data_IF_401843020882
#
_entry.id   IF_401843020882
#
_cell.length_a   1.000
_cell.length_b   1.000
_cell.length_c   1.000
_cell.angle_alpha   90.00
_cell.angle_beta   90.00
_cell.angle_gamma   90.00
#
_symmetry.space_group_name_H-M   'P 1'
#
loop_
_entity.id
_entity.type
_entity.pdbx_description
1 polymer ?
#
# COMPACT_ATOMS: atom_id res chain seq x y z
N UNK A 1 21.13 17.27 -27.80
CA UNK A 1 20.94 18.07 -26.98
C UNK A 1 19.25 17.97 -26.31
N UNK A 2 18.50 16.72 -26.72
CA UNK A 2 16.69 16.55 -26.50
C UNK A 2 17.24 15.40 -25.74
N UNK A 3 18.10 14.35 -25.57
CA UNK A 3 18.39 12.98 -24.91
C UNK A 3 18.79 13.25 -23.38
N UNK A 4 19.68 14.69 -23.36
CA UNK A 4 20.11 14.93 -22.01
C UNK A 4 19.05 15.50 -20.81
N UNK A 5 18.21 16.00 -21.34
CA UNK A 5 17.35 17.48 -21.01
C UNK A 5 16.18 16.24 -20.08
N UNK A 6 15.52 15.41 -20.68
CA UNK A 6 14.93 14.23 -20.07
C UNK A 6 15.67 13.46 -18.91
N UNK A 7 16.96 12.75 -19.13
CA UNK A 7 17.23 12.23 -18.14
C UNK A 7 17.69 13.05 -17.25
N UNK A 8 18.02 14.50 -17.25
CA UNK A 8 18.25 15.45 -16.44
C UNK A 8 16.87 15.41 -15.13
N UNK A 9 15.61 15.98 -16.16
CA UNK A 9 14.45 16.08 -15.30
C UNK A 9 14.09 14.73 -14.78
N UNK A 10 14.16 13.42 -14.75
CA UNK A 10 14.13 12.64 -14.15
C UNK A 10 15.32 12.35 -12.72
N UNK A 11 16.02 12.84 -12.86
CA UNK A 11 17.71 12.69 -11.88
C UNK A 11 16.76 13.64 -10.89
N UNK A 12 16.15 15.02 -11.82
CA UNK A 12 16.05 16.01 -10.75
C UNK A 12 14.79 15.77 -9.97
N UNK A 13 13.56 14.94 -10.27
CA UNK A 13 12.64 14.23 -9.89
C UNK A 13 13.27 12.90 -9.19
N UNK A 14 13.92 12.33 -8.96
CA UNK A 14 14.41 11.37 -8.22
C UNK A 14 15.18 12.29 -7.19
N UNK A 15 15.75 13.31 -7.03
CA UNK A 15 16.40 14.38 -6.13
C UNK A 15 15.51 14.66 -5.53
N UNK A 16 15.09 15.09 -5.86
CA UNK A 16 13.26 16.09 -5.27
C UNK A 16 12.54 14.85 -4.30
N UNK A 17 12.90 13.54 -4.38
CA UNK A 17 11.94 12.41 -3.67
C UNK A 17 12.64 11.56 -2.71
N UNK A 18 14.35 12.31 -2.80
CA UNK A 18 15.42 11.62 -1.68
C UNK A 18 15.19 12.94 -0.89
N UNK A 19 14.93 14.65 -1.08
CA UNK A 19 14.71 15.03 -0.40
C UNK A 19 13.67 15.38 0.46
N UNK A 20 12.37 14.58 -0.19
CA UNK A 20 11.30 14.41 0.65
C UNK A 20 10.94 13.01 1.83
N UNK A 21 12.53 12.32 1.04
CA UNK A 21 12.68 10.93 2.35
C UNK A 21 13.58 11.63 3.29
N UNK A 22 14.38 12.37 3.05
CA UNK A 22 15.03 13.33 3.74
C UNK A 22 14.53 14.11 5.29
N UNK A 23 13.62 15.17 4.75
CA UNK A 23 12.40 15.42 5.52
C UNK A 23 11.32 14.78 6.43
N UNK A 24 11.14 13.25 5.90
CA UNK A 24 10.42 11.67 6.58
C UNK A 24 11.19 11.60 7.55
N UNK A 25 12.32 11.21 7.37
CA UNK A 25 13.34 10.80 8.27
C UNK A 25 13.36 12.15 9.33
N UNK A 26 13.97 13.46 9.28
CA UNK A 26 13.94 13.90 10.41
C UNK A 26 12.55 13.97 11.00
N UNK A 27 11.81 14.61 10.72
CA UNK A 27 10.65 14.23 11.35
C UNK A 27 10.01 13.24 12.02
N UNK A 28 10.22 12.11 11.52
CA UNK A 28 10.16 11.16 12.29
C UNK A 28 10.89 11.11 13.63
N UNK A 29 12.06 11.36 13.99
CA UNK A 29 13.58 11.39 14.91
C UNK A 29 12.12 12.49 15.93
N UNK A 30 11.99 13.69 15.34
CA UNK A 30 11.50 14.92 16.31
C UNK A 30 10.77 13.86 16.83
N UNK A 31 10.94 13.41 18.63
CA UNK A 31 9.68 12.93 19.82
C UNK A 31 8.89 13.77 20.05
N UNK A 32 8.05 13.22 20.46
CA UNK A 32 6.82 14.05 21.72
C UNK A 32 7.40 13.86 23.25
N UNK A 33 7.25 15.71 23.35
CA UNK A 33 8.18 15.41 25.09
C UNK A 33 6.86 15.03 25.86
N UNK A 34 6.69 13.94 27.06
CA UNK A 34 6.19 13.62 28.07
C UNK A 34 5.68 12.05 27.81
N UNK A 35 6.34 11.15 26.83
CA UNK A 35 5.44 10.41 26.22
C UNK A 35 7.01 8.90 27.17
N UNK A 36 6.59 7.94 27.65
CA UNK A 36 7.58 6.91 28.30
C UNK A 36 7.46 5.90 27.12
N UNK A 37 8.76 6.51 26.46
CA UNK A 37 8.91 5.33 25.40
C UNK A 37 9.20 3.64 26.00
N UNK A 38 9.62 3.33 27.59
CA UNK A 38 9.40 2.22 28.19
C UNK A 38 8.34 1.07 27.35
N UNK A 39 7.67 1.94 28.11
CA UNK A 39 5.88 1.51 28.07
C UNK A 39 5.21 1.49 27.18
N UNK A 40 5.95 2.16 25.70
CA UNK A 40 5.56 2.19 24.42
C UNK A 40 6.08 0.37 23.37
N UNK A 41 7.34 0.47 23.81
CA UNK A 41 8.47 -0.51 23.30
C UNK A 41 7.96 -2.06 24.15
N UNK A 42 7.34 -2.38 25.05
CA UNK A 42 6.27 -3.18 26.07
C UNK A 42 5.02 -3.28 25.29
N UNK A 43 4.09 -2.42 25.03
CA UNK A 43 2.99 -2.18 24.10
C UNK A 43 2.90 -2.89 22.77
N UNK A 44 4.09 -2.47 22.12
CA UNK A 44 4.57 -2.55 20.46
C UNK A 44 5.19 -4.27 20.50
N UNK A 45 5.78 -4.92 21.90
CA UNK A 45 5.81 -6.38 22.11
C UNK A 45 4.79 -7.62 22.26
N UNK A 46 3.67 -6.51 22.96
CA UNK A 46 2.67 -7.26 23.62
C UNK A 46 1.73 -7.90 22.12
N UNK A 47 1.30 -6.84 21.15
CA UNK A 47 0.33 -6.50 20.42
C UNK A 47 1.05 -6.98 18.63
N UNK A 48 1.69 -8.33 19.02
CA UNK A 48 2.99 -8.28 17.19
C UNK A 48 2.01 -8.10 16.32
N UNK A 49 1.06 -8.71 16.25
CA UNK A 49 -0.02 -8.47 15.18
C UNK A 49 -0.58 -6.97 14.56
N UNK A 50 -0.52 -6.07 15.78
CA UNK A 50 -1.05 -4.87 15.84
C UNK A 50 -0.13 -4.39 15.18
N UNK A 51 1.47 -4.06 15.70
CA UNK A 51 2.29 -3.38 15.45
C UNK A 51 2.86 -3.73 14.29
N UNK A 52 2.83 -5.15 13.88
CA UNK A 52 2.86 -5.39 12.11
C UNK A 52 2.19 -4.59 11.52
N UNK A 53 0.70 -4.86 11.30
CA UNK A 53 -0.44 -4.09 10.25
C UNK A 53 0.18 -2.54 10.38
N UNK A 54 0.30 -1.86 11.46
CA UNK A 54 0.57 -0.64 11.81
C UNK A 54 1.83 -0.22 10.54
N UNK A 55 3.56 -0.87 10.81
CA UNK A 55 4.04 -0.69 10.59
C UNK A 55 3.89 -0.71 8.61
N UNK A 56 2.88 -1.91 8.07
CA UNK A 56 2.41 -1.81 6.80
C UNK A 56 1.88 -0.48 6.25
N UNK A 57 1.58 0.48 7.15
CA UNK A 57 0.76 1.38 6.69
C UNK A 57 1.50 2.80 7.30
N UNK A 58 3.03 2.60 7.52
CA UNK A 58 3.59 3.54 7.83
C UNK A 58 3.82 4.27 9.32
N UNK A 59 2.72 3.58 9.63
CA UNK A 59 2.85 3.82 11.69
C UNK A 59 3.79 3.55 12.46
N UNK A 60 3.81 3.87 13.26
CA UNK A 60 5.24 3.91 14.01
C UNK A 60 4.71 3.80 15.43
N UNK A 61 4.92 2.39 16.51
CA UNK A 61 4.89 3.00 18.13
C UNK A 61 5.57 2.93 18.85
N UNK A 62 6.62 2.12 18.14
CA UNK A 62 7.93 2.31 19.15
C UNK A 62 8.46 3.18 19.56
N UNK A 63 8.21 4.82 18.80
CA UNK A 63 8.64 5.71 19.15
C UNK A 63 7.92 6.74 18.99
N UNK A 64 7.03 7.48 19.45
CA UNK A 64 6.12 8.34 19.24
C UNK A 64 6.68 9.88 19.14
N UNK A 65 6.75 9.70 17.22
CA UNK A 65 7.59 11.37 17.01
C UNK A 65 6.15 12.45 16.10
N UNK A 66 6.56 13.35 15.82
CA UNK A 66 5.99 13.75 14.48
C UNK A 66 4.58 13.03 13.75
N UNK A 67 5.64 12.20 13.16
CA UNK A 67 4.95 11.47 11.89
C UNK A 67 4.65 9.93 11.97
N UNK A 68 4.57 9.83 13.61
CA UNK A 68 3.89 8.58 14.31
C UNK A 68 2.76 8.41 13.49
N UNK A 69 1.79 8.44 13.41
CA UNK A 69 0.57 8.46 12.59
C UNK A 69 0.54 7.96 11.33
N UNK A 70 1.97 8.00 10.21
CA UNK A 70 2.04 7.84 9.27
C UNK A 70 0.87 8.36 8.43
N UNK A 71 1.09 7.55 7.18
CA UNK A 71 -0.13 7.92 5.87
C UNK A 71 -1.29 6.78 6.30
N UNK A 72 -1.73 6.01 7.04
CA UNK A 72 -2.71 5.11 7.52
C UNK A 72 -3.89 5.14 7.70
N UNK A 73 -4.25 6.75 8.33
CA UNK A 73 -5.85 7.56 8.10
C UNK A 73 -5.88 7.51 6.97
N UNK A 74 -5.03 8.11 6.19
CA UNK A 74 -5.07 8.70 4.90
C UNK A 74 -5.57 7.41 3.59
N UNK A 75 -5.21 6.55 3.88
CA UNK A 75 -5.28 5.42 3.17
C UNK A 75 -6.38 4.89 3.37
N UNK A 76 -6.71 4.48 5.01
CA UNK A 76 -8.29 4.20 5.17
C UNK A 76 -9.42 5.73 4.25
N UNK A 77 -9.03 6.75 4.44
CA UNK A 77 -10.10 7.67 3.83
C UNK A 77 -10.32 7.24 2.41
N UNK A 78 -8.77 7.12 1.19
CA UNK A 78 -8.89 6.96 0.34
C UNK A 78 -9.90 5.63 0.04
N UNK A 79 -9.57 4.63 0.23
CA UNK A 79 -10.87 3.42 0.34
C UNK A 79 -12.24 3.96 0.62
N UNK A 80 -12.49 4.26 1.43
CA UNK A 80 -13.72 4.32 2.22
C UNK A 80 -14.59 5.39 1.26
N UNK A 81 -14.29 6.26 0.33
CA UNK A 81 -14.32 7.61 -0.39
C UNK A 81 -14.18 6.85 -1.59
N UNK A 82 -13.50 5.86 -2.40
CA UNK A 82 -13.94 5.29 -3.12
C UNK A 82 -14.83 4.12 -3.21
N UNK A 83 -15.27 3.20 -2.02
CA UNK A 83 -16.33 2.61 -1.95
C UNK A 83 -17.81 3.22 -2.19
N UNK A 84 -17.83 4.57 -1.25
CA UNK A 84 -18.88 5.62 -1.45
C UNK A 84 -18.79 5.75 -2.72
N UNK A 85 -17.87 6.08 -3.83
CA UNK A 85 -18.13 6.46 -5.50
C UNK A 85 -18.53 5.79 -6.17
N UNK A 86 -18.13 4.11 -5.69
CA UNK A 86 -18.85 3.21 -6.30
C UNK A 86 -20.56 2.99 -6.15
N UNK A 87 -20.48 2.95 -4.98
CA UNK A 87 -21.79 2.77 -4.43
C UNK A 87 -23.26 3.49 -5.45
N UNK A 88 -22.91 4.65 -5.73
CA UNK A 88 -23.36 5.98 -6.32
C UNK A 88 -24.88 6.16 -5.65
N UNK A 89 -24.68 6.06 -4.07
CA UNK A 89 -25.44 6.37 -3.18
C UNK A 89 -25.59 7.66 -3.16
N UNK A 90 -24.54 8.54 -2.86
CA UNK A 90 -24.11 9.97 -3.12
C UNK A 90 -23.97 10.70 -3.76
N UNK A 91 -24.34 10.49 -5.33
CA UNK A 91 -24.44 11.46 -6.40
C UNK A 91 -23.00 11.75 -6.41
N UNK A 92 -21.91 11.40 -5.75
CA UNK A 92 -20.25 11.58 -5.94
C UNK A 92 -19.84 11.55 -7.36
N UNK A 93 -20.50 11.32 -8.18
CA UNK A 93 -19.69 10.96 -9.76
C UNK A 93 -19.72 12.62 -10.11
N UNK A 94 -20.47 13.66 -9.59
CA UNK A 94 -21.24 14.91 -10.23
C UNK A 94 -19.69 15.97 -9.46
N UNK A 95 -18.94 15.33 -8.18
CA UNK A 95 -17.93 16.09 -7.93
C UNK A 95 -16.80 16.48 -8.74
N UNK A 96 -16.41 17.63 -8.64
CA UNK A 96 -15.31 18.16 -9.30
C UNK A 96 -13.58 17.65 -8.79
N UNK A 97 -12.62 17.12 -9.42
CA UNK A 97 -11.22 16.91 -8.92
C UNK A 97 -10.59 17.35 -7.26
N UNK A 98 -11.24 18.85 -7.51
CA UNK A 98 -11.04 19.96 -6.24
C UNK A 98 -11.88 19.22 -4.81
N UNK A 99 -13.06 18.74 -5.25
CA UNK A 99 -14.15 18.93 -4.04
C UNK A 99 -13.87 17.31 -3.96
N UNK A 100 -13.48 16.05 -4.57
CA UNK A 100 -13.18 14.98 -4.68
C UNK A 100 -11.79 15.02 -3.41
N UNK A 101 -11.34 15.72 -3.91
CA UNK A 101 -9.92 15.70 -3.21
C UNK A 101 -10.15 16.19 -1.67
N UNK A 102 -10.79 17.70 -1.30
CA UNK A 102 -11.28 18.14 -0.28
C UNK A 102 -12.38 16.60 0.58
N UNK A 103 -12.41 16.55 0.18
CA UNK A 103 -13.28 15.54 0.99
C UNK A 103 -12.66 14.14 1.61
N UNK A 104 -12.23 13.81 0.74
CA UNK A 104 -10.48 12.97 1.22
C UNK A 104 -10.02 13.54 2.12
N UNK A 105 -9.48 14.69 2.09
CA UNK A 105 -8.40 15.40 2.78
C UNK A 105 -9.55 15.32 4.19
N UNK A 106 -10.64 15.64 4.25
CA UNK A 106 -11.24 15.93 5.60
C UNK A 106 -11.74 14.35 6.12
N UNK A 107 -12.09 13.15 5.78
CA UNK A 107 -12.07 12.59 6.16
C UNK A 107 -10.79 11.79 6.62
N UNK A 108 -9.92 12.19 6.06
CA UNK A 108 -8.33 11.73 6.86
C UNK A 108 -8.28 12.14 7.99
N UNK A 109 -8.75 13.70 7.76
CA UNK A 109 -7.97 14.19 9.29
C UNK A 109 -9.04 13.38 10.24
N UNK A 110 -10.44 12.84 10.50
CA UNK A 110 -11.16 12.86 10.87
C UNK A 110 -11.09 11.02 11.63
N UNK A 111 -10.00 10.62 10.84
CA UNK A 111 -9.94 9.35 11.19
C UNK A 111 -8.41 9.18 11.58
N UNK A 112 -7.88 10.20 11.41
CA UNK A 112 -6.26 10.63 12.12
C UNK A 112 -6.53 10.70 13.36
N UNK A 113 -8.16 11.64 13.91
CA UNK A 113 -8.06 11.99 15.26
C UNK A 113 -8.59 10.53 15.77
N UNK A 114 -9.35 10.04 15.37
CA UNK A 114 -10.10 8.56 15.61
C UNK A 114 -8.92 7.84 16.13
N UNK A 115 -7.45 7.65 15.25
CA UNK A 115 -6.61 6.49 15.32
C UNK A 115 -5.31 7.29 16.24
N UNK A 116 -5.69 9.08 16.78
CA UNK A 116 -4.52 9.43 17.15
C UNK A 116 -5.16 9.22 18.58
N UNK A 117 -6.18 9.32 18.79
CA UNK A 117 -6.72 8.94 20.54
C UNK A 117 -6.60 7.47 20.78
N UNK A 118 -6.81 6.40 20.08
CA UNK A 118 -6.91 5.16 19.99
C UNK A 118 -5.12 4.95 20.98
N UNK A 119 -4.35 5.50 20.13
CA UNK A 119 -3.01 5.49 20.97
C UNK A 119 -2.77 6.12 21.86
N UNK A 120 -2.91 7.38 22.10
CA UNK A 120 -2.57 8.30 23.55
C UNK A 120 -3.12 7.44 24.29
N UNK A 121 -4.60 6.76 24.16
CA UNK A 121 -4.99 6.24 25.59
C UNK A 121 -4.33 4.92 25.82
N UNK A 122 -3.27 4.37 25.09
CA UNK A 122 -2.54 3.17 25.15
C UNK A 122 -1.58 3.46 26.32
N UNK A 123 -0.75 5.21 26.12
CA UNK A 123 0.29 5.22 26.37
C UNK A 123 0.53 5.77 27.77
N UNK A 124 0.98 5.66 28.84
CA UNK A 124 1.41 6.68 29.90
C UNK A 124 2.13 7.88 29.58
N UNK A 125 1.29 8.70 30.27
CA UNK A 125 1.98 10.41 30.04
C UNK A 125 2.86 10.43 30.98
N UNK A 126 4.00 10.78 31.06
CA UNK A 126 5.06 11.17 32.08
C UNK A 126 4.76 13.09 32.29
N UNK A 127 4.38 13.40 33.64
CA UNK A 127 4.37 14.22 33.96
C UNK A 127 3.03 15.28 33.79
N UNK A 128 3.05 16.30 34.88
CA UNK A 128 1.78 17.23 34.77
C UNK A 128 1.54 18.44 33.62
N UNK A 129 2.86 18.43 32.18
CA UNK A 129 3.04 18.77 31.55
C UNK A 129 1.59 18.93 30.62
N UNK A 130 0.65 17.81 30.60
CA UNK A 130 -0.22 18.14 30.15
C UNK A 130 -1.80 17.79 30.27
N UNK A 131 -1.76 18.09 31.44
CA UNK A 131 -3.23 18.07 32.67
C UNK A 131 -3.74 19.59 32.42
N UNK A 132 -4.61 19.78 31.91
CA UNK A 132 -6.09 19.37 31.59
C UNK A 132 -6.49 19.05 30.33
N UNK A 133 -5.57 19.26 29.18
CA UNK A 133 -5.79 19.47 28.03
C UNK A 133 -4.96 18.68 27.30
N UNK A 134 -4.23 17.57 28.10
CA UNK A 134 -2.92 17.06 27.37
C UNK A 134 -3.17 15.94 26.23
N UNK A 135 -4.03 14.85 26.34
CA UNK A 135 -4.82 14.19 25.18
C UNK A 135 -4.90 14.61 24.42
N UNK A 136 -6.05 15.98 24.50
CA UNK A 136 -6.41 16.85 23.03
C UNK A 136 -5.19 17.14 22.15
N UNK A 137 -4.14 17.72 22.83
CA UNK A 137 -3.10 18.87 22.33
C UNK A 137 -2.18 17.65 22.12
N UNK A 138 -1.72 16.57 22.21
CA UNK A 138 -1.13 15.46 21.88
C UNK A 138 -1.90 14.77 20.71
N UNK A 139 -2.96 14.34 20.77
CA UNK A 139 -3.77 14.35 19.32
C UNK A 139 -3.68 15.24 18.32
N UNK A 140 -3.68 16.18 18.38
CA UNK A 140 -3.75 17.81 17.62
C UNK A 140 -2.34 17.59 17.03
N UNK A 141 -1.27 17.17 17.52
CA UNK A 141 0.03 17.61 17.02
C UNK A 141 0.67 16.15 16.23
N UNK A 142 -0.35 14.96 16.64
CA UNK A 142 -0.24 13.66 15.98
C UNK A 142 -0.95 13.70 14.66
N UNK A 143 -2.46 14.78 14.33
CA UNK A 143 -3.21 15.05 13.26
C UNK A 143 -2.41 16.33 12.68
N UNK A 144 -1.58 16.89 12.93
CA UNK A 144 -0.95 18.46 12.52
C UNK A 144 0.08 17.42 11.58
N UNK A 145 1.30 16.37 12.27
CA UNK A 145 2.02 15.72 11.58
C UNK A 145 1.13 14.48 10.29
N UNK A 146 0.33 14.42 10.32
CA UNK A 146 -0.40 13.43 9.54
C UNK A 146 -0.72 14.72 8.15
N UNK A 147 -1.33 15.40 8.40
CA UNK A 147 -1.50 16.54 7.69
C UNK A 147 -0.38 17.02 6.73
N UNK A 148 0.75 16.99 7.45
CA UNK A 148 2.47 17.78 6.58
C UNK A 148 2.51 16.59 5.78
N UNK A 149 2.57 15.03 6.48
CA UNK A 149 2.92 13.94 5.22
C UNK A 149 1.92 13.81 4.13
N UNK A 150 0.49 14.20 4.38
CA UNK A 150 -0.14 14.12 3.03
C UNK A 150 0.20 15.12 2.18
N UNK A 151 0.75 16.35 2.37
CA UNK A 151 0.72 17.50 1.44
C UNK A 151 2.26 16.65 1.41
N UNK A 152 3.25 16.92 2.08
CA UNK A 152 4.75 15.95 1.58
C UNK A 152 4.05 15.09 0.24
N UNK A 153 3.61 14.09 0.56
CA UNK A 153 3.69 12.91 -0.11
C UNK A 153 2.78 13.62 -1.74
N UNK A 154 1.77 14.06 -1.37
CA UNK A 154 1.09 15.03 -2.64
C UNK A 154 2.24 15.96 -3.53
N UNK A 155 2.86 16.52 -2.78
CA UNK A 155 3.65 17.37 -3.44
C UNK A 155 5.61 16.13 -4.50
N UNK A 156 5.33 15.01 -3.95
CA UNK A 156 6.14 14.15 -4.48
C UNK A 156 5.41 13.20 -5.75
N UNK A 157 4.19 13.01 -5.54
CA UNK A 157 3.26 12.85 -6.73
C UNK A 157 3.30 14.31 -7.74
N UNK A 158 3.67 15.30 -7.64
CA UNK A 158 3.84 16.09 -8.62
C UNK A 158 4.90 16.52 -9.25
N UNK A 159 6.47 16.62 -7.98
CA UNK A 159 7.37 16.95 -8.72
C UNK A 159 8.62 15.31 -8.47
N UNK A 160 8.14 14.54 -8.17
CA UNK A 160 9.32 13.36 -7.32
C UNK A 160 8.70 12.38 -8.44
N UNK A 161 9.20 11.03 -7.53
CA UNK A 161 8.66 9.81 -7.99
C UNK A 161 8.37 9.00 -6.87
N UNK A 162 6.87 8.14 -7.13
CA UNK A 162 6.80 7.18 -6.45
C UNK A 162 5.00 7.50 -5.32
N UNK A 163 5.27 9.17 -5.19
CA UNK A 163 4.11 10.16 -4.57
C UNK A 163 4.18 9.92 -3.51
N UNK A 164 3.17 9.48 -2.55
CA UNK A 164 3.08 8.87 -1.11
C UNK A 164 3.72 7.76 -0.40
N UNK A 165 3.67 6.91 -1.68
CA UNK A 165 4.38 5.29 -1.59
C UNK A 165 5.92 5.17 -1.43
N UNK A 166 6.28 6.84 -1.27
CA UNK A 166 8.00 6.56 -1.09
C UNK A 166 8.23 6.60 0.26
N UNK A 167 7.11 7.61 1.10
CA UNK A 167 6.93 7.53 2.61
C UNK A 167 6.50 6.35 3.24
N UNK A 168 5.61 5.49 2.39
CA UNK A 168 5.54 4.12 3.62
C UNK A 168 6.43 2.64 3.44
N UNK A 169 7.04 3.14 2.11
CA UNK A 169 8.67 2.24 1.38
C UNK A 169 9.65 2.84 2.88
N UNK A 170 10.03 4.10 3.01
CA UNK A 170 10.98 4.42 4.18
C UNK A 170 10.61 3.90 5.25
N UNK A 171 9.40 4.59 5.58
CA UNK A 171 9.00 3.67 6.69
C UNK A 171 8.72 2.18 7.38
N UNK A 172 8.41 1.82 5.79
CA UNK A 172 8.94 -0.03 6.28
C UNK A 172 10.06 -0.40 6.59
N UNK A 173 11.11 0.23 5.82
CA UNK A 173 12.47 0.13 5.49
C UNK A 173 13.89 0.64 6.76
N UNK A 174 13.04 1.25 7.38
CA UNK A 174 13.66 2.15 8.53
C UNK A 174 13.00 1.24 9.94
N UNK A 175 11.93 0.60 9.89
CA UNK A 175 11.39 -0.42 11.15
C UNK A 175 11.87 -1.70 11.16
N UNK A 176 12.08 -2.10 9.55
CA UNK A 176 13.11 -3.42 8.88
C UNK A 176 14.12 -4.12 10.01
N UNK A 177 15.04 -4.01 10.21
CA UNK A 177 16.25 -3.79 10.95
C UNK A 177 16.14 -4.39 12.69
N UNK A 178 15.40 -3.11 13.00
CA UNK A 178 15.13 -3.48 14.59
C UNK A 178 14.07 -4.86 14.51
N UNK A 179 12.80 -5.25 13.66
CA UNK A 179 11.72 -6.27 14.10
C UNK A 179 12.35 -7.56 13.71
N UNK A 180 13.24 -7.37 12.19
CA UNK A 180 13.72 -8.72 11.86
C UNK A 180 15.21 -9.21 12.35
N UNK A 181 15.94 -8.05 12.21
CA UNK A 181 17.89 -8.65 12.09
C UNK A 181 17.86 -8.58 13.75
N UNK A 182 17.25 -7.96 14.47
CA UNK A 182 17.56 -7.81 15.83
C UNK A 182 17.28 -9.33 16.65
N UNK A 183 15.87 -9.65 16.78
CA UNK A 183 15.53 -11.38 17.13
C UNK A 183 16.68 -12.21 16.59
N UNK A 184 17.00 -11.92 15.11
CA UNK A 184 17.51 -13.33 14.58
C UNK A 184 19.08 -13.47 15.28
N UNK A 185 20.06 -11.87 15.16
CA UNK A 185 21.33 -12.19 15.58
C UNK A 185 21.48 -12.28 17.54
N UNK A 186 20.08 -12.03 18.20
CA UNK A 186 20.49 -12.54 19.36
C UNK A 186 20.09 -14.20 20.06
N UNK A 187 18.58 -14.67 18.98
CA UNK A 187 19.20 -16.12 19.32
C UNK A 187 19.82 -17.02 18.99
N UNK A 188 20.87 -16.83 17.73
CA UNK A 188 21.68 -17.87 17.10
C UNK A 188 23.08 -17.48 16.98
N UNK A 189 23.67 -18.51 17.75
CA UNK A 189 25.28 -17.98 17.58
C UNK A 189 26.11 -19.56 17.00
N UNK A 190 26.98 -19.39 15.79
CA UNK A 190 27.50 -20.51 15.50
C UNK A 190 27.80 -20.81 14.47
N UNK A 191 28.33 -21.82 13.66
CA UNK A 191 28.73 -22.26 12.03
C UNK A 191 27.52 -22.45 11.77
N UNK A 192 26.66 -23.26 12.45
CA UNK A 192 25.09 -23.88 11.61
C UNK A 192 24.46 -22.71 10.87
N UNK A 193 24.62 -21.59 12.71
CA UNK A 193 23.86 -20.05 11.97
C UNK A 193 24.01 -19.82 11.09
N UNK A 194 25.30 -20.04 10.50
CA UNK A 194 25.62 -19.31 9.51
C UNK A 194 25.61 -20.09 8.00
N UNK A 195 25.35 -21.59 7.97
CA UNK A 195 24.57 -21.89 7.09
C UNK A 195 23.02 -21.68 6.48
N UNK A 196 22.51 -21.60 8.22
CA UNK A 196 21.29 -21.66 7.86
C UNK A 196 20.73 -19.97 7.47
N UNK A 197 21.50 -18.73 7.57
CA UNK A 197 21.82 -17.92 7.39
C UNK A 197 21.51 -17.55 5.62
N UNK A 198 22.54 -18.45 4.97
CA UNK A 198 22.41 -18.55 3.64
C UNK A 198 21.53 -19.63 2.79
N UNK A 199 20.88 -20.36 3.78
CA UNK A 199 19.88 -20.85 2.85
C UNK A 199 18.69 -20.20 3.16
N UNK A 200 18.65 -19.43 4.39
CA UNK A 200 17.35 -18.46 4.02
C UNK A 200 17.63 -17.52 3.33
N UNK A 201 18.68 -17.04 3.47
CA UNK A 201 19.05 -15.84 2.19
C UNK A 201 18.56 -16.58 0.59
N UNK A 202 19.21 -17.63 0.43
CA UNK A 202 18.86 -18.27 -1.23
C UNK A 202 17.61 -18.26 -1.38
N UNK A 203 16.75 -18.80 -0.07
CA UNK A 203 15.31 -19.52 -0.23
C UNK A 203 14.82 -17.80 -0.68
N UNK A 204 15.12 -16.78 0.19
CA UNK A 204 14.07 -15.41 0.05
C UNK A 204 14.53 -15.28 -1.61
N UNK A 205 15.59 -14.62 -1.81
CA UNK A 205 16.17 -14.72 -3.41
C UNK A 205 14.89 -15.40 -4.20
N UNK A 206 15.01 -16.63 -3.68
CA UNK A 206 14.07 -17.73 -5.04
C UNK A 206 12.54 -17.09 -4.88
N UNK A 207 11.93 -17.05 -3.74
CA UNK A 207 10.85 -16.55 -4.00
C UNK A 207 10.44 -15.20 -4.21
N UNK A 208 11.63 -14.30 -4.20
CA UNK A 208 11.28 -12.84 -4.49
C UNK A 208 11.75 -12.77 -6.12
N UNK A 209 12.34 -13.89 -6.28
CA UNK A 209 12.64 -14.31 -8.01
C UNK A 209 10.89 -14.29 -8.89
N UNK A 210 10.45 -15.96 -8.26
CA UNK A 210 9.21 -16.22 -8.60
C UNK A 210 8.09 -15.32 -7.95
N UNK A 211 8.47 -14.25 -7.26
CA UNK A 211 7.25 -13.01 -7.11
C UNK A 211 7.32 -11.93 -8.02
N UNK A 212 8.60 -11.83 -8.41
CA UNK A 212 8.87 -10.53 -9.64
C UNK A 212 8.69 -11.05 -10.95
N UNK A 213 8.61 -12.87 -11.26
CA UNK A 213 8.41 -13.22 -12.75
C UNK A 213 6.90 -13.43 -12.50
N UNK A 214 6.15 -13.47 -12.04
CA UNK A 214 4.66 -13.58 -11.84
C UNK A 214 4.25 -11.98 -11.83
N UNK A 215 4.22 -11.28 -11.29
CA UNK A 215 4.33 -9.44 -11.22
C UNK A 215 4.96 -9.27 -12.74
N UNK A 216 5.69 -9.52 -13.47
CA UNK A 216 6.17 -9.33 -14.91
C UNK A 216 5.40 -9.95 -15.76
N UNK A 217 4.62 -10.91 -15.57
CA UNK A 217 3.56 -11.97 -16.45
C UNK A 217 2.24 -11.09 -16.97
N UNK A 218 2.04 -11.10 -18.23
CA UNK A 218 0.94 -10.77 -18.72
C UNK A 218 0.42 -11.87 -19.89
N UNK A 219 -1.03 -11.66 -19.67
CA UNK A 219 -1.35 -12.15 -20.35
C UNK A 219 -1.80 -11.55 -21.89
N UNK A 220 -1.55 -12.23 -23.26
CA UNK A 220 -1.32 -11.07 -24.13
C UNK A 220 -3.05 -11.68 -25.03
N UNK A 221 -3.43 -10.79 -25.38
CA UNK A 221 -5.17 -11.08 -25.91
C UNK A 221 -5.21 -11.20 -26.98
N UNK A 222 -5.06 -11.26 -28.26
CA UNK A 222 -4.71 -10.63 -29.69
C UNK A 222 -5.60 -10.02 -30.19
N UNK A 223 -5.08 -9.02 -31.12
CA UNK A 223 -5.57 -7.97 -31.24
C UNK A 223 -5.97 -7.42 -32.91
N UNK A 224 -7.20 -7.51 -33.45
CA UNK A 224 -7.41 -7.67 -35.14
C UNK A 224 -7.67 -6.46 -35.62
N UNK A 225 -7.05 -6.00 -36.50
CA UNK A 225 -7.52 -4.15 -36.63
C UNK A 225 -7.81 -4.53 -38.13
N UNK A 226 -8.94 -3.44 -38.51
CA UNK A 226 -9.39 -3.76 -39.83
C UNK A 226 -8.91 -3.51 -41.20
N UNK A 227 -7.88 -2.22 -40.75
CA UNK A 227 -7.42 -1.76 -41.78
C UNK A 227 -5.68 -2.12 -42.36
N UNK A 228 -5.67 -3.02 -41.25
CA UNK A 228 -4.35 -3.50 -41.47
C UNK A 228 -4.18 -4.93 -41.93
N UNK A 229 -2.93 -5.33 -42.87
CA UNK A 229 -2.52 -6.28 -43.67
C UNK A 229 -2.64 -7.32 -42.34
N UNK A 230 -3.12 -8.73 -42.35
CA UNK A 230 -2.93 -9.87 -41.95
C UNK A 230 -1.35 -10.09 -41.28
N UNK A 231 -0.44 -9.51 -41.95
CA UNK A 231 0.63 -9.92 -41.65
C UNK A 231 1.31 -8.79 -40.39
N UNK A 232 0.67 -7.77 -40.37
CA UNK A 232 1.06 -6.98 -38.90
C UNK A 232 0.08 -7.13 -37.85
N UNK A 233 -1.22 -7.79 -38.44
CA UNK A 233 -2.15 -7.62 -36.93
C UNK A 233 -1.61 -8.98 -36.24
N UNK A 234 -0.97 -10.00 -37.15
CA UNK A 234 -0.34 -11.08 -36.25
C UNK A 234 0.73 -11.11 -35.12
N UNK A 235 0.82 -9.50 -34.57
CA UNK A 235 1.76 -9.61 -33.72
C UNK A 235 1.31 -7.97 -32.80
N UNK A 236 -0.34 -7.89 -33.12
CA UNK A 236 -0.69 -6.79 -31.91
C UNK A 236 -1.91 -7.55 -31.07
N UNK A 237 -1.32 -7.00 -30.02
CA UNK A 237 -1.90 -7.61 -28.94
C UNK A 237 -2.59 -6.56 -27.75
N UNK A 238 -3.67 -6.86 -27.16
CA UNK A 238 -3.53 -5.94 -25.53
C UNK A 238 -3.19 -6.99 -24.38
N UNK A 239 -2.03 -6.45 -23.90
CA UNK A 239 -1.74 -6.72 -22.61
C UNK A 239 -2.13 -6.69 -21.64
N UNK A 240 -2.98 -7.79 -20.93
CA UNK A 240 -3.35 -7.76 -19.47
C UNK A 240 -2.71 -8.34 -18.08
N UNK A 241 -1.97 -7.25 -17.38
CA UNK A 241 -0.88 -8.34 -16.55
C UNK A 241 -1.48 -8.94 -15.58
N UNK A 242 -0.87 -10.31 -14.96
CA UNK A 242 -0.69 -11.29 -14.41
C UNK A 242 -1.82 -10.73 -12.87
N UNK A 243 -0.98 -9.27 -12.38
CA UNK A 243 -1.34 -8.63 -11.35
C UNK A 243 -2.33 -7.24 -11.71
N UNK A 244 -3.16 -7.22 -12.19
CA UNK A 244 -4.22 -5.80 -12.46
C UNK A 244 -4.14 -5.43 -11.42
N UNK A 245 -4.24 -5.68 -10.46
CA UNK A 245 -4.62 -4.83 -9.15
C UNK A 245 -3.42 -3.92 -8.67
N UNK A 246 -2.13 -4.43 -8.89
CA UNK A 246 -0.62 -3.91 -9.06
C UNK A 246 -0.45 -4.68 -7.12
N UNK A 247 0.12 -3.20 -6.63
CA UNK A 247 0.50 -2.98 -4.68
C UNK A 247 -0.08 -2.51 -3.87
N UNK A 248 -1.56 -2.16 -4.76
CA UNK A 248 -2.75 -0.93 -3.97
C UNK A 248 -3.72 -2.24 -2.67
N UNK A 249 -3.96 -3.26 -3.03
CA UNK A 249 -4.59 -4.34 -2.44
C UNK A 249 -4.14 -4.12 -1.16
N UNK A 250 -2.48 -4.30 -0.89
CA UNK A 250 -1.97 -4.60 -0.01
C UNK A 250 -1.71 -3.74 1.19
N UNK A 251 -1.51 -2.48 0.86
CA UNK A 251 -1.58 -1.51 1.81
C UNK A 251 -2.55 -1.07 2.10
N UNK A 252 -3.74 -1.37 1.51
CA UNK A 252 -5.05 -0.60 1.91
C UNK A 252 -5.35 -1.98 2.27
N UNK A 253 -5.42 -2.93 2.32
CA UNK A 253 -5.93 -4.13 3.14
C UNK A 253 -5.63 -4.16 4.91
N UNK A 254 -4.47 -3.69 5.45
CA UNK A 254 -4.15 -3.52 6.64
C UNK A 254 -5.00 -2.27 6.89
N UNK A 255 -4.69 -0.83 6.00
CA UNK A 255 -5.94 0.07 6.86
C UNK A 255 -6.99 -0.64 6.88
N UNK A 256 -7.60 -0.91 6.23
CA UNK A 256 -9.16 -1.68 6.44
C UNK A 256 -9.52 -2.66 7.73
N UNK A 257 -8.36 -3.24 8.02
CA UNK A 257 -8.05 -4.27 9.22
C UNK A 257 -8.00 -3.14 10.47
N UNK A 258 -7.14 -2.37 9.94
CA UNK A 258 -6.77 -1.48 11.60
C UNK A 258 -7.72 -0.03 11.87
N UNK A 259 -8.62 -0.43 11.19
CA UNK A 259 -9.57 1.11 10.82
C UNK A 259 -10.86 0.61 11.89
N UNK A 260 -11.37 -0.66 11.97
CA UNK A 260 -12.52 -1.40 13.49
C UNK A 260 -11.37 -1.59 14.53
N UNK A 261 -10.24 -2.23 14.06
CA UNK A 261 -9.63 -2.11 15.88
C UNK A 261 -8.90 -0.68 16.35
N UNK A 262 -9.11 0.37 15.83
CA UNK A 262 -9.22 1.45 16.31
C UNK A 262 -10.34 1.98 17.09
N UNK A 263 -11.60 2.11 16.78
CA UNK A 263 -12.65 2.13 16.72
C UNK A 263 -13.18 1.38 18.29
N UNK A 264 -12.89 -0.15 18.08
CA UNK A 264 -13.15 -0.74 19.05
C UNK A 264 -12.34 -0.51 20.23
N UNK A 265 -11.38 -0.29 19.75
CA UNK A 265 -10.53 0.16 20.90
C UNK A 265 -11.09 1.70 21.52
N UNK A 266 -11.49 2.19 20.83
CA UNK A 266 -11.97 3.90 21.53
C UNK A 266 -13.27 3.19 22.44
N UNK A 267 -13.96 2.73 21.78
CA UNK A 267 -14.83 2.24 22.54
C UNK A 267 -14.63 1.54 23.65
N UNK A 268 -14.01 0.13 23.67
CA UNK A 268 -13.34 -0.38 25.36
C UNK A 268 -12.77 0.61 25.97
N UNK A 269 -12.33 1.56 25.76
CA UNK A 269 -11.54 2.35 26.53
C UNK A 269 -12.55 3.17 27.36
N UNK A 270 -13.84 3.70 26.59
CA UNK A 270 -14.76 4.22 27.08
C UNK A 270 -15.85 3.22 27.80
N UNK A 271 -15.90 2.23 27.72
CA UNK A 271 -17.34 1.06 28.07
C UNK A 271 -16.11 0.25 28.82
N UNK A 272 -15.06 0.42 29.84
CA UNK A 272 -14.11 -0.36 30.41
C UNK A 272 -14.51 -1.71 30.56
N UNK A 273 -16.12 -2.04 31.14
CA UNK A 273 -16.56 -3.16 31.81
C UNK A 273 -17.40 -4.24 30.77
N UNK A 274 -17.30 -3.60 29.33
CA UNK A 274 -18.12 -4.58 28.59
C UNK A 274 -17.32 -5.65 27.87
N UNK A 275 -17.87 -6.70 28.54
CA UNK A 275 -17.13 -8.13 27.99
C UNK A 275 -17.35 -8.15 26.59
N UNK A 276 -18.46 -7.78 25.99
CA UNK A 276 -18.66 -7.98 24.83
C UNK A 276 -17.71 -7.33 23.89
N UNK A 277 -17.50 -5.51 23.88
CA UNK A 277 -15.83 -5.06 23.34
C UNK A 277 -14.97 -5.52 23.52
N UNK A 278 -14.54 -6.20 24.83
CA UNK A 278 -13.63 -6.77 24.73
C UNK A 278 -13.61 -7.72 24.08
N UNK A 279 -14.29 -9.20 24.04
CA UNK A 279 -14.26 -9.93 23.16
C UNK A 279 -14.16 -9.88 21.68
N UNK A 280 -15.02 -8.80 21.15
CA UNK A 280 -14.26 -8.03 19.36
C UNK A 280 -13.44 -7.86 19.25
N UNK A 281 -12.58 -7.04 20.41
CA UNK A 281 -11.56 -6.23 20.02
C UNK A 281 -10.31 -7.57 20.40
N UNK A 282 -10.52 -8.57 20.70
CA UNK A 282 -9.89 -9.31 20.80
C UNK A 282 -9.56 -10.25 19.59
N UNK A 283 -10.92 -10.87 19.27
CA UNK A 283 -11.10 -11.51 18.05
C UNK A 283 -10.71 -10.59 16.72
N UNK A 284 -10.95 -9.05 16.74
CA UNK A 284 -10.51 -8.58 15.39
C UNK A 284 -8.68 -8.06 14.87
N UNK A 285 -7.99 -8.62 15.85
CA UNK A 285 -6.96 -8.31 16.13
C UNK A 285 -6.01 -9.60 14.73
N UNK A 286 -4.83 -9.36 14.63
CA UNK A 286 -4.31 -10.13 13.19
C UNK A 286 -3.60 -11.28 14.32
N UNK A 287 -3.54 -11.33 15.71
CA UNK A 287 -2.90 -12.36 16.61
C UNK A 287 -4.34 -13.76 16.62
N UNK A 288 -5.53 -13.24 15.78
CA UNK A 288 -6.60 -14.30 16.14
C UNK A 288 -7.37 -14.34 14.81
N UNK A 289 -7.65 -15.53 15.10
CA UNK A 289 -8.29 -16.16 13.57
C UNK A 289 -9.15 -15.22 12.75
N UNK A 290 -9.81 -14.62 13.29
CA UNK A 290 -10.72 -13.96 12.66
C UNK A 290 -10.47 -12.76 12.28
N UNK A 291 -9.68 -11.60 13.22
CA UNK A 291 -8.45 -10.82 12.29
C UNK A 291 -7.71 -11.19 11.06
N UNK A 292 -7.29 -12.59 10.95
CA UNK A 292 -6.70 -12.57 9.39
C UNK A 292 -7.47 -12.98 8.58
N UNK A 293 -8.75 -13.91 8.93
CA UNK A 293 -9.38 -14.14 7.89
C UNK A 293 -10.29 -12.79 7.32
N UNK A 294 -10.43 -11.96 8.01
CA UNK A 294 -10.89 -10.05 7.43
C UNK A 294 -9.89 -9.96 6.82
N UNK A 295 -8.63 -9.56 6.93
CA UNK A 295 -7.03 -9.49 6.14
C UNK A 295 -7.45 -10.06 5.22
N UNK A 296 -8.00 -11.88 4.81
CA UNK A 296 -8.07 -12.26 3.43
C UNK A 296 -8.85 -11.53 2.81
N UNK A 297 -9.98 -11.68 3.45
CA UNK A 297 -11.12 -10.98 2.94
C UNK A 297 -10.91 -9.80 1.96
N UNK A 298 -10.57 -8.72 3.39
CA UNK A 298 -10.33 -7.43 2.34
C UNK A 298 -9.26 -7.59 1.06
N UNK A 299 -8.39 -8.17 1.37
CA UNK A 299 -7.09 -8.40 0.65
C UNK A 299 -8.09 -9.03 -0.94
N UNK A 300 -8.50 -9.96 -0.72
CA UNK A 300 -9.66 -10.30 -2.53
C UNK A 300 -10.26 -9.45 -2.59
N UNK A 301 -11.11 -8.83 -1.70
CA UNK A 301 -11.88 -7.57 -2.23
C UNK A 301 -11.41 -6.59 -3.35
N UNK A 302 -10.04 -6.21 -2.45
CA UNK A 302 -9.58 -4.56 -2.95
C UNK A 302 -8.78 -5.07 -4.25
N UNK A 303 -8.06 -6.66 -4.74
CA UNK A 303 -7.73 -7.04 -5.51
C UNK A 303 -8.89 -6.77 -6.65
N UNK A 304 -9.66 -7.61 -6.17
CA UNK A 304 -11.06 -7.43 -7.37
C UNK A 304 -11.00 -5.82 -7.57
N UNK A 305 -11.49 -5.04 -7.03
CA UNK A 305 -11.68 -3.68 -6.77
C UNK A 305 -10.84 -2.56 -7.58
N UNK A 306 -9.13 -3.21 -7.05
CA UNK A 306 -8.51 -2.47 -8.21
C UNK A 306 -8.20 -3.28 -9.41
N UNK A 307 -8.31 -4.26 -9.90
CA UNK A 307 -7.77 -4.46 -10.94
C UNK A 307 -9.35 -3.95 -11.85
N UNK A 308 -10.12 -3.89 -11.63
CA UNK A 308 -11.55 -3.01 -12.46
C UNK A 308 -11.36 -1.74 -12.55
N UNK A 309 -10.55 -1.14 -11.85
CA UNK A 309 -10.14 0.05 -11.59
C UNK A 309 -8.97 0.59 -12.49
N UNK A 310 -8.12 -0.34 -11.96
CA UNK A 310 -6.80 -0.06 -13.22
C UNK A 310 -6.82 -0.39 -14.58
N UNK A 311 -7.81 -1.47 -14.74
CA UNK A 311 -7.79 -1.78 -16.01
C UNK A 311 -9.59 -1.44 -16.16
N UNK A 312 -9.69 -0.22 -17.22
CA UNK A 312 -11.61 0.39 -17.29
C UNK A 312 -11.68 -0.74 -18.45
N UNK A 313 -11.80 -1.83 -18.20
CA UNK A 313 -12.46 -2.37 -19.28
C UNK A 313 -13.58 -2.08 -20.75
N UNK A 314 -14.24 -0.98 -19.85
CA UNK A 314 -15.61 -0.44 -21.02
C UNK A 314 -14.80 0.56 -21.61
N UNK A 315 -14.09 1.19 -21.07
CA UNK A 315 -13.32 2.72 -21.82
C UNK A 315 -12.42 1.91 -23.06
N UNK A 316 -11.77 0.58 -22.28
CA UNK A 316 -11.12 0.23 -23.61
C UNK A 316 -12.15 -0.48 -24.60
N UNK A 317 -12.96 -0.82 -24.13
CA UNK A 317 -14.06 -1.99 -24.58
C UNK A 317 -14.52 -0.69 -26.26
N UNK A 318 -14.70 0.61 -25.55
CA UNK A 318 -15.30 1.63 -26.03
C UNK A 318 -14.05 2.28 -27.56
N UNK A 319 -12.90 2.34 -26.84
CA UNK A 319 -11.90 2.95 -27.74
C UNK A 319 -11.80 1.76 -28.89
N UNK A 320 -11.72 0.23 -28.39
CA UNK A 320 -11.59 -0.48 -29.27
C UNK A 320 -12.73 -0.40 -30.77
N UNK A 321 -13.85 -0.07 -30.26
CA UNK A 321 -14.80 0.33 -31.25
C UNK A 321 -15.04 1.49 -31.92
N UNK A 322 -14.25 2.31 -31.19
CA UNK A 322 -14.01 3.64 -32.38
C UNK A 322 -12.79 3.25 -33.34
N UNK A 323 -11.87 2.67 -33.03
CA UNK A 323 -10.57 2.59 -33.85
C UNK A 323 -10.61 1.20 -34.68
N UNK A 324 -12.10 0.63 -34.41
CA UNK A 324 -12.18 -0.81 -35.74
C UNK A 324 -11.49 -1.85 -35.26
N UNK A 325 -10.66 -1.64 -33.87
CA UNK A 325 -10.18 -2.75 -33.42
C UNK A 325 -10.90 -4.10 -33.05
N UNK A 326 -10.64 -5.11 -33.46
CA UNK A 326 -11.68 -6.22 -32.51
C UNK A 326 -10.79 -7.52 -32.42
N UNK A 327 -11.74 -7.81 -31.42
CA UNK A 327 -10.91 -9.68 -30.74
C UNK A 327 -11.75 -10.73 -31.71
N UNK A 328 -10.85 -11.61 -32.17
CA UNK A 328 -11.39 -12.95 -32.93
C UNK A 328 -12.56 -13.43 -32.45
N UNK A 329 -13.63 -13.71 -33.16
CA UNK A 329 -14.94 -14.15 -32.43
C UNK A 329 -15.84 -13.65 -32.23
N UNK A 330 -15.13 -12.22 -31.49
CA UNK A 330 -15.50 -10.96 -30.65
C UNK A 330 -16.65 -10.16 -31.06
N UNK A 331 -18.34 -9.63 -31.36
CA UNK A 331 -18.46 -9.06 -31.56
C UNK A 331 -18.49 -7.64 -31.15
N UNK A 332 -17.98 -6.58 -31.61
CA UNK A 332 -17.44 -5.03 -31.03
C UNK A 332 -18.48 -4.49 -30.28
N UNK A 333 -18.42 -3.67 -29.04
CA UNK A 333 -19.37 -3.14 -28.02
C UNK A 333 -19.61 -4.21 -26.74
N UNK A 334 -20.71 -4.72 -26.14
CA UNK A 334 -21.41 -5.35 -25.19
C UNK A 334 -20.48 -6.44 -24.71
N UNK A 335 -20.34 -7.16 -26.27
CA UNK A 335 -19.15 -8.19 -26.25
C UNK A 335 -18.07 -8.68 -26.08
N UNK A 336 -17.50 -7.23 -26.38
CA UNK A 336 -15.76 -7.02 -25.97
C UNK A 336 -15.94 -6.52 -24.46
N UNK A 337 -16.78 -5.60 -24.16
CA UNK A 337 -16.31 -5.24 -22.27
C UNK A 337 -16.79 -6.45 -21.66
N UNK A 338 -17.47 -7.58 -22.31
CA UNK A 338 -18.02 -8.78 -21.08
C UNK A 338 -16.66 -9.71 -21.24
N UNK A 339 -16.03 -9.77 -22.35
CA UNK A 339 -14.89 -10.51 -22.75
C UNK A 339 -13.58 -9.95 -21.65
N UNK A 340 -13.82 -9.02 -22.10
CA UNK A 340 -12.49 -7.96 -21.23
C UNK A 340 -12.73 -8.23 -19.62
N UNK A 341 -14.22 -8.10 -19.41
CA UNK A 341 -14.72 -8.22 -17.52
C UNK A 341 -13.90 -9.43 -17.62
N UNK A 342 -14.38 -10.69 -18.21
CA UNK A 342 -14.32 -12.10 -18.22
C UNK A 342 -12.36 -12.19 -18.09
N UNK A 343 -11.93 -11.31 -18.63
CA UNK A 343 -10.25 -11.78 -18.70
C UNK A 343 -9.43 -11.38 -17.75
N UNK A 344 -9.75 -10.13 -17.03
CA UNK A 344 -9.55 -9.05 -16.21
C UNK A 344 -9.86 -10.01 -14.90
N UNK A 345 -10.99 -10.67 -14.63
CA UNK A 345 -11.87 -11.06 -13.87
C UNK A 345 -11.16 -12.53 -13.29
N UNK A 346 -10.58 -13.40 -14.28
CA UNK A 346 -9.74 -13.90 -14.20
C UNK A 346 -8.25 -13.98 -13.80
N UNK A 347 -7.51 -12.85 -14.27
CA UNK A 347 -6.51 -12.15 -13.70
C UNK A 347 -6.83 -11.91 -12.43
N UNK A 348 -7.59 -11.49 -12.00
CA UNK A 348 -7.29 -10.88 -10.71
C UNK A 348 -7.93 -11.76 -9.58
N UNK A 349 -8.47 -12.94 -9.97
CA UNK A 349 -8.98 -13.81 -9.34
C UNK A 349 -7.63 -14.53 -8.90
N UNK A 350 -6.80 -15.03 -9.70
CA UNK A 350 -5.40 -15.67 -9.59
C UNK A 350 -4.58 -14.84 -8.63
N UNK A 351 -4.52 -13.97 -9.31
CA UNK A 351 -3.54 -12.46 -8.44
C UNK A 351 -4.22 -12.70 -7.45
N UNK A 352 -5.27 -12.66 -6.70
CA UNK A 352 -5.96 -12.74 -5.43
C UNK A 352 -5.85 -13.73 -4.60
N UNK A 353 -5.61 -15.08 -5.23
CA UNK A 353 -5.47 -16.55 -4.51
C UNK A 353 -3.95 -16.81 -4.02
N UNK A 354 -3.28 -16.48 -5.34
CA UNK A 354 -1.49 -16.33 -4.87
C UNK A 354 -1.22 -15.34 -3.64
N UNK A 355 -1.59 -13.97 -3.80
CA UNK A 355 -1.72 -13.56 -2.28
C UNK A 355 -2.33 -13.72 -1.14
N UNK A 356 -2.80 -14.24 -1.55
CA UNK A 356 -3.90 -14.68 -0.17
C UNK A 356 -3.36 -16.09 0.39
N UNK A 357 -2.69 -16.95 -0.53
CA UNK A 357 -1.80 -17.99 0.07
C UNK A 357 -0.39 -17.51 0.17
N UNK A 358 0.42 -16.49 -0.02
CA UNK A 358 1.34 -15.95 0.26
C UNK A 358 1.30 -15.30 1.24
N UNK A 359 0.39 -14.30 1.71
CA UNK A 359 -0.03 -14.11 3.18
C UNK A 359 -0.70 -14.97 4.21
N UNK A 360 -1.65 -15.68 3.82
CA UNK A 360 -2.95 -16.51 4.57
C UNK A 360 -1.85 -17.41 5.52
N UNK A 361 -0.92 -18.34 4.44
CA UNK A 361 -0.15 -19.08 4.97
C UNK A 361 0.48 -19.37 6.47
N UNK A 362 1.62 -18.26 6.13
CA UNK A 362 2.67 -17.77 7.38
C UNK A 362 1.81 -17.15 8.29
N UNK A 363 0.35 -16.44 8.31
CA UNK A 363 0.04 -15.60 9.34
C UNK A 363 -0.94 -17.01 9.94
N UNK A 364 -1.38 -18.05 8.98
CA UNK A 364 -2.08 -18.71 10.00
C UNK A 364 -1.11 -19.74 10.73
N UNK A 365 -0.06 -20.18 10.49
CA UNK A 365 0.79 -20.67 10.63
C UNK A 365 1.61 -20.07 12.44
N UNK A 366 1.68 -18.98 12.18
CA UNK A 366 1.88 -17.77 13.29
C UNK A 366 0.63 -18.36 14.39
N UNK A 367 -0.01 -18.43 14.05
CA UNK A 367 -1.25 -18.76 15.37
C UNK A 367 -1.15 -19.93 15.76
N UNK A 368 -0.73 -20.97 14.97
CA UNK A 368 -0.71 -22.12 16.13
C UNK A 368 0.57 -22.23 16.56
N UNK A 369 1.91 -21.74 16.22
CA UNK A 369 3.68 -21.63 16.69
C UNK A 369 3.77 -20.21 16.31
N UNK A 370 3.93 -19.74 17.87
CA UNK A 370 3.63 -18.22 18.14
C UNK A 370 5.57 -18.17 18.12
N UNK A 371 6.36 -19.18 17.91
CA UNK A 371 8.07 -19.08 17.99
C UNK A 371 8.16 -18.77 16.07
N UNK A 372 7.43 -18.58 15.50
CA UNK A 372 7.79 -18.19 14.28
C UNK A 372 6.84 -17.15 13.53
N UNK A 373 6.25 -16.39 14.27
CA UNK A 373 5.58 -15.14 14.40
C UNK A 373 6.45 -14.44 13.54
N UNK A 374 8.08 -14.28 13.84
CA UNK A 374 8.76 -13.30 13.09
C UNK A 374 8.90 -13.41 11.83
N UNK A 375 8.67 -14.83 11.19
CA UNK A 375 9.17 -15.47 9.86
C UNK A 375 7.63 -14.98 9.24
N UNK A 376 6.71 -14.98 10.01
CA UNK A 376 5.10 -15.15 9.45
C UNK A 376 4.92 -13.72 9.25
N UNK A 377 5.34 -12.56 9.55
CA UNK A 377 5.56 -11.19 9.60
C UNK A 377 6.39 -10.90 8.50
N UNK A 378 7.69 -11.56 8.45
CA UNK A 378 8.50 -11.04 7.51
C UNK A 378 7.97 -11.12 6.23
N UNK A 379 7.70 -12.64 5.61
CA UNK A 379 7.42 -12.84 4.19
C UNK A 379 6.24 -11.79 3.54
N UNK A 380 5.13 -11.50 4.23
CA UNK A 380 4.16 -10.43 3.34
C UNK A 380 4.60 -8.95 3.85
N UNK A 381 5.53 -8.86 4.98
CA UNK A 381 6.28 -7.60 4.23
C UNK A 381 7.94 -7.52 3.29
N UNK A 382 8.38 -8.64 2.95
CA UNK A 382 9.25 -8.64 2.26
C UNK A 382 8.51 -8.66 0.98
N UNK A 383 7.41 -8.75 0.52
CA UNK A 383 6.36 -9.10 -0.23
C UNK A 383 5.87 -7.86 -0.75
N UNK A 384 5.68 -6.94 -0.01
CA UNK A 384 5.19 -5.25 0.06
C UNK A 384 5.91 -4.63 -0.38
N UNK A 385 7.17 -4.32 0.22
CA UNK A 385 8.61 -3.86 -0.21
C UNK A 385 9.17 -4.27 -1.55
N UNK A 386 9.06 -5.20 -1.70
CA UNK A 386 9.18 -5.97 -3.04
C UNK A 386 8.05 -4.91 -4.36
N UNK A 387 7.04 -4.63 -3.99
CA UNK A 387 6.24 -4.36 -4.78
C UNK A 387 5.91 -2.79 -5.09
N UNK A 388 6.45 -2.95 -3.52
CA UNK A 388 6.86 -0.85 -3.88
C UNK A 388 8.12 -0.36 -4.26
N UNK A 389 8.88 -0.88 -4.37
CA UNK A 389 10.01 -1.39 -5.15
C UNK A 389 9.76 -1.03 -6.90
N UNK A 390 9.30 -2.08 -6.86
CA UNK A 390 9.16 -1.87 -8.44
C UNK A 390 8.07 -1.74 -9.02
N UNK A 391 7.31 -0.80 -8.53
CA UNK A 391 6.15 0.57 -8.79
C UNK A 391 7.05 1.73 -8.92
N UNK A 392 8.10 2.26 -7.87
CA UNK A 392 8.80 3.01 -8.05
C UNK A 392 9.92 2.65 -9.25
N UNK A 393 9.93 2.22 -9.07
CA UNK A 393 11.53 1.74 -10.46
C UNK A 393 10.71 2.05 -11.77
N UNK A 394 9.98 1.27 -12.04
CA UNK A 394 9.03 1.38 -12.89
C UNK A 394 8.15 2.43 -13.71
N UNK A 395 7.81 3.87 -12.53
CA UNK A 395 7.81 4.69 -12.84
C UNK A 395 8.84 5.58 -12.97
N UNK A 396 9.89 5.31 -12.18
CA UNK A 396 11.52 6.29 -12.36
C UNK A 396 11.79 5.71 -14.21
N UNK A 397 11.62 4.34 -14.17
CA UNK A 397 12.45 4.02 -16.03
C UNK A 397 11.37 4.39 -17.10
N UNK A 398 9.80 4.97 -16.76
CA UNK A 398 9.02 5.40 -17.89
C UNK A 398 9.29 6.94 -17.45
N UNK A 399 10.05 7.41 -16.45
CA UNK A 399 10.53 8.80 -17.06
C UNK A 399 12.14 9.21 -17.67
N UNK A 400 12.81 7.76 -17.28
CA UNK A 400 14.39 7.73 -17.97
C UNK A 400 13.97 7.27 -19.39
N UNK A 401 13.44 6.49 -20.32
CA UNK A 401 13.25 6.00 -21.64
C UNK A 401 12.46 6.57 -22.18
N UNK A 402 11.67 7.81 -21.55
CA UNK A 402 10.69 8.57 -22.37
C UNK A 402 10.79 8.64 -23.97
N UNK A 403 12.51 9.24 -24.25
CA UNK A 403 12.91 9.28 -25.28
C UNK A 403 13.52 8.04 -26.13
N UNK A 404 13.83 7.11 -25.85
CA UNK A 404 14.13 6.00 -26.65
C UNK A 404 13.06 5.78 -27.35
N UNK A 405 11.68 5.77 -27.38
CA UNK A 405 10.82 5.91 -28.20
C UNK A 405 10.97 7.18 -29.28
N UNK A 406 11.71 7.60 -29.94
CA UNK A 406 12.56 8.68 -30.81
C UNK A 406 10.94 8.92 -31.47
N UNK A 407 10.95 10.41 -31.44
CA UNK A 407 9.79 11.10 -31.82
C UNK A 407 10.01 10.87 -33.50
N UNK A 408 8.77 9.69 -34.04
CA UNK A 408 8.53 9.38 -35.51
C UNK A 408 8.30 10.58 -36.39
N UNK A 409 8.32 11.79 -35.58
CA UNK A 409 7.65 13.03 -36.23
C UNK A 409 8.98 13.77 -35.82
N UNK A 410 9.91 14.25 -36.79
CA UNK A 410 10.61 15.26 -36.86
C UNK A 410 10.39 16.17 -36.41
N UNK A 411 10.32 17.28 -34.79
CA UNK A 411 9.97 18.33 -34.07
C UNK A 411 10.63 19.00 -35.15
N UNK A 412 9.24 19.95 -36.32
CA UNK A 412 9.47 20.90 -36.87
C UNK A 412 10.00 22.26 -35.81
N UNK A 413 11.10 22.28 -35.88
CA UNK A 413 11.55 23.86 -35.64
C UNK A 413 11.26 24.37 -36.04
N UNK A 414 10.21 25.58 -35.84
CA UNK A 414 10.01 26.85 -36.14
C UNK A 414 8.65 26.78 -36.37
N UNK A 415 7.78 26.52 -35.35
CA UNK A 415 6.34 28.05 -34.99
C UNK A 415 6.62 28.07 -33.79
#
# INVERSE_FOLDING_TARGET
>A
MSLTIYKQKAIKRLLFSLMIVLIYILGSNILIPGIDAQALSELSRKTAGLSFAMSMTGLSIDRLSLFSLGLGPWMSAMIFWRVLTVSKVFHIESFTPQQNYRMKYIFSILLGLVQSFSIITQVRILGDVYKPIGNLSLALILVAGLAVLIWVGNLNTDYGIGGPTIIILVSMLRNWPARFLEPFVKNYHGIFTLLGWLLASILLLLVSFMIFRFYQGERRLPLMHVMLDDRFSAQSYLPIPTNPAGGMPFMYAFSVVLFPQYILFMLKSWYKNNQFLNFLYEQVQLDHVLGVILLLISLVLLTYGFAYVNIDYKEIADNLKKSGDYFNNVYPGKNTERYLFHNVSRMAGISAALNCLIIGLPMFAALYWPHISVWAYFVPTWLILMILMREITVQFSRYYHRNDYGAFIPEVEGL
#
